data_IF_771091083854
#
_entry.id   IF_771091083854
#
_cell.length_a   1.000
_cell.length_b   1.000
_cell.length_c   1.000
_cell.angle_alpha   90.00
_cell.angle_beta   90.00
_cell.angle_gamma   90.00
#
_symmetry.space_group_name_H-M   'P 1'
#
loop_
_entity.id
_entity.type
_entity.pdbx_description
1 polymer ?
#
# COMPACT_ATOMS: atom_id res chain seq x y z
N UNK A 1 -23.65 49.92 13.29
CA UNK A 1 -24.60 49.43 13.26
C UNK A 1 -25.37 50.47 12.16
N UNK A 2 -25.13 50.09 10.56
CA UNK A 2 -25.81 50.61 9.33
C UNK A 2 -26.87 49.73 8.95
N UNK A 3 -28.10 49.96 9.38
CA UNK A 3 -29.30 49.39 8.68
C UNK A 3 -29.26 49.35 7.13
N UNK A 4 -29.25 47.72 6.18
CA UNK A 4 -28.68 47.94 5.17
C UNK A 4 -30.83 48.39 4.72
N UNK A 5 -30.21 48.89 3.43
CA UNK A 5 -31.80 49.24 2.83
C UNK A 5 -32.72 48.40 2.51
N UNK A 6 -34.31 49.19 2.52
CA UNK A 6 -35.25 48.53 1.95
C UNK A 6 -35.45 47.74 0.74
N UNK A 7 -34.72 47.71 -0.03
CA UNK A 7 -34.67 46.63 -1.59
C UNK A 7 -34.26 45.20 -1.04
N UNK A 8 -33.81 44.94 -0.51
CA UNK A 8 -33.32 43.63 0.24
C UNK A 8 -34.61 42.84 0.80
N UNK A 9 -35.89 43.63 1.69
CA UNK A 9 -37.09 42.95 2.20
C UNK A 9 -38.01 42.97 1.14
N UNK A 10 -38.19 43.57 -0.20
CA UNK A 10 -39.20 43.34 -1.50
C UNK A 10 -38.73 42.13 -2.14
N UNK A 11 -37.42 41.62 -2.38
CA UNK A 11 -37.27 40.76 -2.72
C UNK A 11 -37.08 39.32 -1.75
N UNK A 12 -37.89 39.37 -0.60
CA UNK A 12 -37.73 37.65 0.35
C UNK A 12 -40.02 37.86 -0.15
N UNK A 13 -40.42 38.50 0.03
CA UNK A 13 -42.05 38.39 0.00
C UNK A 13 -42.81 37.95 -1.51
N UNK A 14 -41.90 37.99 -2.90
CA UNK A 14 -41.94 37.50 -3.90
C UNK A 14 -42.21 36.21 -4.22
N UNK A 15 -41.63 35.02 -3.35
CA UNK A 15 -42.14 33.56 -3.43
C UNK A 15 -43.03 32.50 -2.28
N UNK A 16 -44.08 33.24 -2.53
CA UNK A 16 -45.38 32.46 -1.99
C UNK A 16 -45.77 32.02 -3.24
N UNK A 17 -44.78 30.27 -2.65
CA UNK A 17 -45.05 29.29 -3.12
C UNK A 17 -46.53 29.15 -3.42
N UNK A 18 -47.28 28.98 -4.37
CA UNK A 18 -48.72 28.44 -4.66
C UNK A 18 -48.24 26.69 -5.11
N UNK A 19 -48.73 25.91 -4.70
CA UNK A 19 -48.45 24.20 -5.01
C UNK A 19 -49.28 24.23 -6.32
N UNK A 20 -47.89 23.98 -7.19
CA UNK A 20 -48.28 23.55 -8.47
C UNK A 20 -48.60 22.21 -8.59
N UNK A 21 -49.63 21.36 -8.60
CA UNK A 21 -49.71 20.21 -9.18
C UNK A 21 -49.11 19.73 -10.40
N UNK A 22 -48.18 18.82 -10.66
CA UNK A 22 -47.62 18.55 -11.63
C UNK A 22 -46.60 17.22 -11.78
N UNK A 23 -46.85 16.35 -11.25
CA UNK A 23 -45.41 15.13 -11.65
C UNK A 23 -44.58 15.47 -13.01
N UNK A 24 -43.79 15.80 -12.34
CA UNK A 24 -42.19 15.92 -12.99
C UNK A 24 -41.70 14.72 -13.02
N UNK A 25 -42.02 13.75 -14.24
CA UNK A 25 -41.18 12.47 -14.27
C UNK A 25 -39.66 13.38 -14.52
N UNK A 26 -38.50 12.63 -13.41
CA UNK A 26 -37.43 12.84 -13.84
C UNK A 26 -36.73 11.94 -14.31
N UNK A 27 -36.21 11.79 -15.59
CA UNK A 27 -35.56 10.97 -16.41
C UNK A 27 -34.91 10.02 -15.25
N UNK A 28 -34.91 8.88 -14.40
CA UNK A 28 -33.48 8.77 -13.77
C UNK A 28 -32.02 8.78 -14.61
N UNK A 29 -31.33 8.94 -13.27
CA UNK A 29 -29.90 9.10 -14.02
C UNK A 29 -29.63 7.33 -14.04
N UNK A 30 -28.72 7.12 -15.39
CA UNK A 30 -28.74 5.89 -15.06
C UNK A 30 -27.83 5.18 -14.02
N UNK A 31 -28.19 3.84 -13.80
CA UNK A 31 -28.11 3.18 -12.43
C UNK A 31 -26.39 3.60 -12.50
N UNK A 32 -26.17 4.53 -11.49
CA UNK A 32 -24.39 4.63 -10.97
C UNK A 32 -24.33 3.48 -9.84
N UNK A 33 -23.24 2.53 -10.09
CA UNK A 33 -23.07 1.82 -9.38
C UNK A 33 -22.70 2.36 -7.99
N UNK A 34 -23.60 2.44 -7.14
CA UNK A 34 -23.15 3.50 -5.73
C UNK A 34 -23.07 2.12 -4.91
N UNK A 35 -22.04 2.11 -4.47
CA UNK A 35 -22.27 1.03 -3.25
C UNK A 35 -21.85 1.67 -2.24
N UNK A 36 -22.86 1.69 -1.06
CA UNK A 36 -22.87 1.72 0.41
C UNK A 36 -21.77 1.00 0.96
N UNK A 37 -20.72 1.82 1.33
CA UNK A 37 -19.21 1.38 2.48
C UNK A 37 -19.45 1.68 3.91
N UNK A 38 -19.92 1.21 4.79
CA UNK A 38 -19.61 1.03 6.34
C UNK A 38 -18.25 1.53 6.49
N UNK A 39 -18.18 2.78 7.02
CA UNK A 39 -17.24 3.31 7.37
C UNK A 39 -16.43 2.72 8.67
N UNK A 40 -15.50 1.99 8.35
CA UNK A 40 -14.69 1.42 9.41
C UNK A 40 -13.16 2.01 9.48
N UNK A 41 -12.28 1.52 10.34
CA UNK A 41 -11.24 2.41 10.88
C UNK A 41 -10.24 2.05 9.80
N UNK A 42 -10.09 1.01 8.76
CA UNK A 42 -9.56 0.77 7.46
C UNK A 42 -9.90 1.65 6.30
N UNK A 43 -10.91 1.83 6.11
CA UNK A 43 -11.75 2.56 4.80
C UNK A 43 -11.13 4.54 5.71
N UNK A 44 -11.31 4.68 6.74
CA UNK A 44 -10.99 5.99 6.94
C UNK A 44 -9.42 5.98 7.01
N UNK A 45 -8.81 5.32 7.32
CA UNK A 45 -7.19 4.94 7.43
C UNK A 45 -6.94 5.32 5.84
N UNK A 46 -7.84 4.59 4.73
CA UNK A 46 -7.29 4.64 3.62
C UNK A 46 -7.21 5.69 2.56
N UNK A 47 -8.61 6.72 3.10
CA UNK A 47 -8.70 7.81 2.30
C UNK A 47 -8.35 8.91 2.74
N UNK A 48 -7.61 9.03 4.33
CA UNK A 48 -6.72 9.90 4.84
C UNK A 48 -5.35 9.84 3.35
N UNK A 49 -4.85 8.88 3.62
CA UNK A 49 -3.79 8.68 2.87
C UNK A 49 -3.82 9.00 1.25
N UNK A 50 -5.29 8.37 0.93
CA UNK A 50 -5.30 9.17 -0.47
C UNK A 50 -5.42 10.71 -0.80
N UNK A 51 -6.14 11.21 0.00
CA UNK A 51 -5.98 12.70 0.22
C UNK A 51 -4.88 13.31 0.27
N UNK A 52 -4.18 12.32 1.43
CA UNK A 52 -2.35 12.98 1.08
C UNK A 52 -1.79 12.81 -0.13
N UNK A 53 -1.96 11.78 -1.00
CA UNK A 53 -1.08 11.58 -1.85
C UNK A 53 -1.60 12.69 -3.28
N UNK A 54 -3.22 12.76 -3.40
CA UNK A 54 -3.36 13.62 -4.24
C UNK A 54 -3.16 14.87 -4.16
N UNK A 55 -2.04 15.23 -2.53
CA UNK A 55 -1.59 16.61 -2.75
C UNK A 55 -0.47 16.27 -3.39
N UNK A 56 0.25 15.18 -3.60
CA UNK A 56 1.91 14.93 -4.25
C UNK A 56 1.59 15.95 -5.86
N UNK A 57 2.47 16.33 -6.83
CA UNK A 57 2.34 16.97 -7.77
C UNK A 57 2.57 15.96 -8.61
N UNK A 58 1.34 16.07 -9.37
CA UNK A 58 1.58 14.86 -10.90
C UNK A 58 1.28 13.41 -10.21
N UNK A 59 0.52 13.26 -8.87
CA UNK A 59 1.09 12.00 -8.37
C UNK A 59 0.08 10.75 -9.69
N UNK A 60 -0.82 11.19 -9.92
CA UNK A 60 -1.59 10.62 -11.18
C UNK A 60 -0.73 9.68 -12.14
N UNK A 61 0.82 10.20 -12.45
CA UNK A 61 1.68 9.26 -12.81
C UNK A 61 2.05 8.02 -12.62
N UNK A 62 1.76 8.28 -11.10
CA UNK A 62 2.26 6.99 -10.06
C UNK A 62 1.56 6.27 -9.59
N UNK A 63 0.21 7.07 -8.89
CA UNK A 63 -0.97 6.37 -7.93
C UNK A 63 -2.29 5.97 -8.94
N UNK A 64 -2.99 5.31 -8.65
CA UNK A 64 -4.51 5.39 -8.54
C UNK A 64 -4.74 5.67 -7.01
N UNK A 65 -5.51 6.82 -6.52
CA UNK A 65 -5.71 6.79 -5.43
C UNK A 65 -7.69 6.50 -5.73
N UNK A 66 -8.22 6.40 -4.62
CA UNK A 66 -9.79 6.39 -4.75
C UNK A 66 -10.67 7.77 -4.63
N UNK A 67 -10.97 7.79 -6.29
CA UNK A 67 -11.81 9.10 -6.52
C UNK A 67 -13.23 8.98 -6.00
N UNK A 68 -13.33 9.85 -4.29
CA UNK A 68 -14.31 10.35 -3.58
C UNK A 68 -14.21 11.52 -3.85
N UNK A 69 -14.99 12.01 -4.83
CA UNK A 69 -14.50 13.23 -5.80
C UNK A 69 -16.11 13.00 -6.22
N UNK A 70 -17.56 13.21 -6.14
CA UNK A 70 -18.78 13.63 -6.16
C UNK A 70 -19.46 12.64 -5.27
N UNK A 71 -20.46 13.72 -4.13
CA UNK A 71 -21.17 13.11 -3.64
C UNK A 71 -21.72 12.65 -2.48
N UNK A 72 -21.07 12.66 -1.81
CA UNK A 72 -21.62 11.99 -0.37
C UNK A 72 -23.05 12.69 -0.05
N UNK A 73 -24.08 11.86 -0.90
CA UNK A 73 -25.50 12.33 0.36
C UNK A 73 -26.12 11.43 1.29
N UNK A 74 -26.43 12.06 2.15
CA UNK A 74 -26.92 11.42 3.55
C UNK A 74 -28.70 10.60 2.61
N UNK A 75 -28.31 9.92 2.84
CA UNK A 75 -29.87 9.47 2.69
C UNK A 75 -30.83 9.35 4.16
N UNK A 76 -31.51 10.48 4.32
CA UNK A 76 -32.20 10.70 5.79
C UNK A 76 -33.40 10.26 5.19
N UNK A 77 -34.03 8.78 6.48
CA UNK A 77 -34.62 8.34 6.09
C UNK A 77 -36.44 8.68 6.40
N UNK A 78 -36.89 10.22 6.47
CA UNK A 78 -37.64 10.48 6.21
C UNK A 78 -37.63 12.03 5.30
N UNK A 79 -36.66 11.84 4.70
CA UNK A 79 -36.73 13.30 3.30
C UNK A 79 -35.58 12.77 2.61
N UNK A 80 -35.93 12.61 1.01
CA UNK A 80 -34.94 13.11 -0.20
C UNK A 80 -34.68 14.18 -0.68
N UNK A 81 -33.66 14.68 -0.03
CA UNK A 81 -33.00 15.78 -0.27
C UNK A 81 -31.57 15.30 0.01
N UNK A 82 -30.91 15.58 -1.41
CA UNK A 82 -29.50 15.36 -1.35
C UNK A 82 -28.89 16.77 -1.06
N UNK A 83 -28.04 16.91 -0.04
CA UNK A 83 -27.42 17.99 0.56
C UNK A 83 -26.14 17.93 0.18
N UNK A 84 -24.96 18.71 -0.10
CA UNK A 84 -23.84 18.70 -0.86
C UNK A 84 -22.94 19.56 0.54
N UNK A 85 -22.53 18.60 1.48
CA UNK A 85 -21.31 18.90 2.43
C UNK A 85 -20.08 19.15 1.95
N UNK A 86 -19.37 20.05 2.03
CA UNK A 86 -18.33 20.55 2.04
C UNK A 86 -17.19 19.49 2.54
N UNK A 87 -15.94 19.04 2.37
CA UNK A 87 -15.36 18.06 2.96
C UNK A 87 -14.58 19.06 4.02
N UNK A 88 -14.74 20.05 4.74
CA UNK A 88 -14.87 20.78 5.40
C UNK A 88 -14.86 20.48 6.89
N UNK A 89 -16.53 20.18 6.37
CA UNK A 89 -17.06 20.07 7.54
C UNK A 89 -18.03 18.33 7.91
N UNK A 90 -16.71 17.48 8.11
CA UNK A 90 -16.25 16.19 8.90
C UNK A 90 -17.02 16.22 10.03
N UNK A 91 -18.15 16.85 10.54
CA UNK A 91 -19.41 16.43 11.91
C UNK A 91 -19.71 15.12 11.61
N UNK A 92 -19.69 14.21 12.59
CA UNK A 92 -19.63 12.79 12.63
C UNK A 92 -21.35 13.00 12.35
N UNK A 93 -22.21 12.86 11.21
CA UNK A 93 -23.52 12.05 11.60
C UNK A 93 -24.05 11.22 11.88
N UNK A 94 -24.45 11.48 13.29
CA UNK A 94 -24.96 10.69 14.10
C UNK A 94 -26.38 10.23 13.66
N UNK A 95 -27.00 8.72 13.26
CA UNK A 95 -28.20 8.86 13.11
C UNK A 95 -28.96 9.09 14.47
N UNK A 96 -30.31 9.90 14.24
CA UNK A 96 -31.09 9.81 14.97
C UNK A 96 -31.14 8.64 16.59
N UNK A 97 -31.02 7.60 15.88
CA UNK A 97 -30.57 6.36 16.52
C UNK A 97 -29.31 6.08 17.42
N UNK A 98 -28.94 6.17 18.36
CA UNK A 98 -27.56 6.33 19.04
C UNK A 98 -26.58 5.02 18.65
N UNK A 99 -27.10 4.06 17.91
CA UNK A 99 -26.62 2.65 16.93
C UNK A 99 -25.97 3.05 15.72
N UNK A 100 -26.30 3.79 14.99
CA UNK A 100 -25.42 3.64 13.50
C UNK A 100 -24.06 3.80 13.59
N UNK A 101 -23.56 3.35 12.84
CA UNK A 101 -22.32 3.60 12.31
C UNK A 101 -22.17 4.75 10.89
N UNK A 102 -21.39 5.52 10.96
CA UNK A 102 -21.39 6.48 10.01
C UNK A 102 -21.04 5.91 8.50
N UNK A 103 -21.46 5.62 7.63
CA UNK A 103 -21.55 5.27 5.88
C UNK A 103 -21.05 6.16 4.99
N UNK A 104 -20.15 5.92 4.63
CA UNK A 104 -19.11 6.94 3.18
C UNK A 104 -20.07 5.96 2.08
N UNK A 105 -20.61 6.80 0.55
CA UNK A 105 -20.76 7.02 -0.12
C UNK A 105 -19.66 6.93 -0.92
N UNK A 106 -19.17 5.79 -1.79
CA UNK A 106 -18.02 5.86 -2.40
C UNK A 106 -18.64 5.93 -4.03
N UNK A 107 -18.39 6.74 -4.58
CA UNK A 107 -18.96 6.46 -5.82
C UNK A 107 -17.21 5.40 -6.66
N UNK A 108 -17.45 3.87 -6.56
CA UNK A 108 -17.13 2.98 -7.33
C UNK A 108 -17.38 3.62 -9.12
N UNK A 109 -16.56 4.15 -9.57
CA UNK A 109 -16.42 4.44 -10.88
C UNK A 109 -16.52 2.94 -11.24
N UNK A 110 -17.41 2.07 -10.98
CA UNK A 110 -17.43 1.11 -12.20
C UNK A 110 -17.77 1.74 -13.74
N UNK A 111 -18.08 2.72 -13.41
CA UNK A 111 -18.10 3.55 -15.11
C UNK A 111 -17.05 4.21 -15.53
N UNK A 112 -15.49 3.41 -15.23
CA UNK A 112 -14.54 3.16 -16.20
C UNK A 112 -14.94 2.82 -17.26
N UNK A 113 -15.97 1.65 -17.68
CA UNK A 113 -16.49 0.63 -18.77
C UNK A 113 -16.33 0.98 -19.68
N UNK A 114 -16.60 2.07 -20.52
CA UNK A 114 -16.13 3.02 -21.62
C UNK A 114 -15.09 2.92 -22.39
N UNK A 115 -13.71 3.30 -21.88
CA UNK A 115 -12.86 3.65 -22.54
C UNK A 115 -11.35 3.05 -21.74
N UNK A 116 -11.13 2.78 -20.79
CA UNK A 116 -10.06 2.22 -20.20
C UNK A 116 -10.24 0.60 -19.37
N UNK A 117 -9.50 -0.71 -20.06
CA UNK A 117 -8.85 -1.53 -19.53
C UNK A 117 -7.99 -1.42 -18.40
N UNK A 118 -8.63 -1.57 -16.76
CA UNK A 118 -7.34 -1.84 -16.17
C UNK A 118 -6.98 -3.27 -16.45
N UNK A 119 -5.89 -3.56 -16.82
CA UNK A 119 -5.21 -4.92 -15.98
C UNK A 119 -4.63 -5.22 -14.78
N UNK A 120 -4.54 -6.39 -14.18
CA UNK A 120 -3.84 -6.89 -12.97
C UNK A 120 -2.44 -7.15 -13.08
N UNK A 121 -2.03 -7.07 -12.42
CA UNK A 121 0.23 -7.58 -12.75
C UNK A 121 0.10 -8.97 -13.28
N UNK A 122 -0.81 -10.30 -13.29
CA UNK A 122 -0.99 -11.54 -13.77
C UNK A 122 -1.29 -11.76 -14.86
N UNK A 123 -2.56 -10.77 -14.94
CA UNK A 123 -3.12 -10.18 -16.60
C UNK A 123 -1.62 -9.77 -17.83
N UNK A 124 -0.99 -8.89 -17.15
CA UNK A 124 -0.35 -8.27 -17.48
C UNK A 124 1.22 -9.01 -17.82
N UNK A 125 1.95 -10.08 -17.00
CA UNK A 125 2.35 -11.07 -16.72
C UNK A 125 2.10 -11.74 -18.18
N UNK A 126 1.06 -12.58 -18.24
CA UNK A 126 0.39 -13.08 -19.12
C UNK A 126 0.54 -13.00 -20.47
N UNK A 127 0.41 -11.51 -21.23
CA UNK A 127 0.57 -10.92 -22.12
C UNK A 127 1.96 -11.53 -23.15
N UNK A 128 3.23 -11.56 -22.33
CA UNK A 128 4.65 -11.77 -22.83
C UNK A 128 4.83 -12.84 -23.38
N UNK A 129 4.59 -13.45 -24.94
CA UNK A 129 5.21 -14.66 -25.05
C UNK A 129 6.72 -14.82 -25.49
N UNK A 130 7.64 -13.56 -25.63
CA UNK A 130 8.39 -13.29 -25.51
C UNK A 130 9.36 -12.58 -24.40
N UNK A 131 10.33 -14.10 -23.96
CA UNK A 131 10.81 -13.77 -22.51
C UNK A 131 12.20 -12.81 -22.01
N UNK A 132 12.46 -12.42 -23.13
CA UNK A 132 13.41 -11.35 -23.51
C UNK A 132 13.06 -9.80 -22.87
N UNK A 133 11.49 -9.88 -23.77
CA UNK A 133 10.66 -8.81 -23.88
C UNK A 133 10.19 -8.52 -22.03
N UNK A 134 9.75 -10.09 -21.94
CA UNK A 134 8.90 -9.93 -20.46
C UNK A 134 10.05 -9.52 -19.57
N UNK A 135 11.05 -9.84 -19.47
CA UNK A 135 12.46 -9.24 -18.45
C UNK A 135 12.55 -8.19 -18.95
N UNK A 136 13.08 -7.51 -19.81
CA UNK A 136 13.01 -5.74 -19.88
C UNK A 136 11.71 -5.06 -19.45
N UNK A 137 10.32 -5.49 -19.40
CA UNK A 137 9.67 -4.93 -18.84
C UNK A 137 9.64 -4.91 -16.88
N UNK A 138 9.96 -6.52 -16.47
CA UNK A 138 9.72 -6.57 -15.37
C UNK A 138 11.19 -5.53 -14.97
N UNK A 139 12.11 -4.80 -15.30
CA UNK A 139 13.08 -4.45 -15.06
C UNK A 139 12.56 -2.94 -14.92
N UNK A 140 11.96 -2.22 -16.14
CA UNK A 140 11.16 -0.94 -16.13
C UNK A 140 10.00 -0.88 -15.10
N UNK A 141 9.22 -1.90 -14.78
CA UNK A 141 8.53 -1.96 -13.67
C UNK A 141 9.44 -1.87 -12.22
N UNK A 142 10.34 -2.66 -12.20
CA UNK A 142 11.31 -2.39 -11.15
C UNK A 142 11.54 -0.67 -10.86
N UNK A 143 12.17 -0.32 -11.66
CA UNK A 143 12.32 1.21 -11.60
C UNK A 143 11.70 2.32 -10.93
N UNK A 144 10.16 1.79 -11.99
CA UNK A 144 8.82 2.88 -11.59
C UNK A 144 8.48 2.66 -10.20
N UNK A 145 7.83 1.02 -9.84
CA UNK A 145 8.03 1.15 -8.86
C UNK A 145 8.93 1.93 -7.34
N UNK A 146 10.08 1.56 -7.62
CA UNK A 146 11.03 2.17 -6.53
C UNK A 146 11.25 4.03 -7.10
N UNK A 147 10.56 4.83 -7.79
CA UNK A 147 10.58 6.26 -8.77
C UNK A 147 9.16 6.37 -7.24
N UNK A 148 7.77 5.53 -7.48
CA UNK A 148 6.63 5.45 -6.75
C UNK A 148 6.80 5.54 -5.09
N UNK A 149 7.81 4.84 -4.74
CA UNK A 149 8.25 4.22 -3.38
C UNK A 149 8.85 5.62 -2.91
N UNK A 150 9.89 5.91 -3.60
CA UNK A 150 10.84 7.34 -3.17
C UNK A 150 10.04 8.54 -2.94
N UNK A 151 9.02 8.66 -3.71
CA UNK A 151 7.82 9.90 -3.85
C UNK A 151 7.03 9.84 -2.63
N UNK A 152 6.37 8.59 -2.61
CA UNK A 152 5.53 8.31 -1.38
C UNK A 152 6.72 8.66 0.56
N UNK A 153 7.74 8.59 0.20
CA UNK A 153 8.93 8.10 1.52
C UNK A 153 9.52 9.59 1.42
N UNK A 154 8.89 10.62 0.12
CA UNK A 154 9.80 12.61 0.30
C UNK A 154 8.39 12.57 1.07
N UNK A 155 7.33 11.67 1.15
CA UNK A 155 6.18 12.55 1.56
C UNK A 155 5.72 12.18 2.87
N UNK A 156 6.79 11.24 3.84
CA UNK A 156 6.79 10.42 5.08
C UNK A 156 5.23 9.43 5.14
N UNK A 157 5.37 8.83 3.59
CA UNK A 157 4.14 7.48 3.49
C UNK A 157 4.71 6.63 3.39
N UNK A 158 4.59 5.54 3.94
CA UNK A 158 5.34 3.90 3.78
C UNK A 158 4.43 3.18 3.02
N UNK A 159 4.65 2.49 2.26
CA UNK A 159 3.40 1.03 1.43
C UNK A 159 4.17 0.03 2.00
N UNK A 160 3.77 0.16 3.20
CA UNK A 160 3.85 -1.58 3.87
C UNK A 160 3.12 -2.77 3.02
N UNK A 161 4.01 -3.77 3.36
CA UNK A 161 3.43 -5.32 2.38
C UNK A 161 3.31 -4.92 1.07
N UNK A 162 4.10 -4.87 0.20
CA UNK A 162 4.24 -4.75 -0.79
C UNK A 162 3.88 -6.13 -1.88
N UNK A 163 2.65 -5.83 -2.65
CA UNK A 163 2.15 -7.07 -3.52
C UNK A 163 1.96 -6.68 -4.62
N UNK A 164 1.38 -8.23 -5.28
CA UNK A 164 0.93 -8.06 -6.30
C UNK A 164 -0.33 -7.35 -6.99
N UNK A 165 -1.17 -6.74 -5.82
CA UNK A 165 -2.28 -6.23 -6.18
C UNK A 165 -2.32 -4.74 -6.23
N UNK A 166 -0.64 -4.22 -5.59
CA UNK A 166 -0.41 -2.67 -5.59
C UNK A 166 0.07 -2.37 -6.76
N UNK A 167 0.03 -3.25 -8.02
CA UNK A 167 0.38 -3.50 -9.31
C UNK A 167 -0.70 -3.16 -10.12
N UNK A 168 -0.96 -2.16 -10.78
CA UNK A 168 -1.83 -2.49 -11.80
C UNK A 168 -1.29 -1.83 -12.95
N UNK A 169 -2.31 -1.72 -14.68
CA UNK A 169 -1.84 -1.21 -15.77
C UNK A 169 -3.13 -0.45 -16.50
N UNK A 170 -2.54 0.43 -16.88
CA UNK A 170 -3.93 0.91 -17.98
C UNK A 170 -3.49 0.19 -18.86
N UNK A 171 -4.83 0.79 -20.05
CA UNK A 171 -4.96 0.13 -21.16
C UNK A 171 -3.74 0.47 -21.93
N UNK A 172 -2.87 0.99 -21.96
CA UNK A 172 -1.80 1.51 -22.80
C UNK A 172 -0.43 0.51 -22.33
N UNK A 173 -0.45 -0.23 -21.33
CA UNK A 173 0.31 -1.41 -20.86
C UNK A 173 1.25 0.30 -20.14
N UNK A 174 1.31 1.65 -19.65
CA UNK A 174 1.45 2.25 -18.27
C UNK A 174 1.50 1.66 -17.28
N UNK A 175 2.30 1.30 -16.05
CA UNK A 175 2.15 0.82 -14.55
C UNK A 175 1.75 1.80 -13.90
N UNK A 176 0.83 1.69 -12.53
CA UNK A 176 0.60 2.72 -11.79
C UNK A 176 0.68 2.19 -10.42
N UNK A 177 0.79 2.55 -9.44
CA UNK A 177 0.18 1.70 -7.97
C UNK A 177 -0.77 2.07 -7.11
N UNK A 178 -1.34 0.70 -6.75
CA UNK A 178 -3.19 1.10 -6.62
C UNK A 178 -2.90 0.27 -5.23
N UNK A 179 -4.24 0.00 -4.75
CA UNK A 179 -4.27 -0.78 -3.50
C UNK A 179 -3.65 0.00 -2.35
N UNK A 180 -3.95 1.66 -1.68
CA UNK A 180 -3.13 1.73 -1.00
C UNK A 180 -3.63 2.26 0.35
N UNK A 181 -4.11 1.12 1.20
CA UNK A 181 -4.45 0.58 2.22
C UNK A 181 -3.55 0.19 3.03
N UNK A 182 -2.28 -0.59 2.95
CA UNK A 182 -1.21 -0.78 3.39
C UNK A 182 -0.44 0.85 3.30
N UNK A 183 -1.20 1.37 3.18
CA UNK A 183 0.46 2.81 3.52
C UNK A 183 -0.47 3.09 4.90
N UNK A 184 0.98 4.08 5.16
CA UNK A 184 0.89 4.12 6.56
C UNK A 184 1.94 5.21 6.75
N UNK A 185 1.28 6.94 7.22
CA UNK A 185 1.98 7.99 7.88
C UNK A 185 3.16 7.20 8.38
N UNK A 186 3.95 7.90 8.31
CA UNK A 186 5.85 7.70 9.79
C UNK A 186 4.93 8.31 10.89
N UNK A 187 4.05 9.45 11.22
CA UNK A 187 3.71 9.60 12.44
C UNK A 187 2.75 8.62 13.25
N UNK A 188 2.37 7.89 12.55
CA UNK A 188 1.40 6.81 13.07
C UNK A 188 1.80 6.01 13.21
N UNK A 189 3.02 5.66 12.95
CA UNK A 189 3.59 4.11 13.21
C UNK A 189 3.72 3.34 14.38
N UNK A 190 3.28 4.26 15.63
CA UNK A 190 2.96 3.84 17.06
C UNK A 190 1.47 2.85 17.42
N UNK A 191 0.47 3.16 16.15
CA UNK A 191 -0.91 2.61 16.14
C UNK A 191 -1.19 1.95 14.85
N UNK A 192 0.02 0.95 14.44
CA UNK A 192 -0.81 -0.28 13.50
C UNK A 192 -1.14 -0.75 14.38
N UNK A 193 -2.10 -1.42 13.75
CA UNK A 193 -3.43 -2.95 14.02
C UNK A 193 -2.37 -3.53 13.20
N UNK A 194 -2.01 -4.80 13.93
CA UNK A 194 -0.65 -5.92 13.09
C UNK A 194 -1.55 -7.08 12.99
N UNK A 195 -1.84 -7.53 11.83
CA UNK A 195 -1.98 -8.81 11.19
C UNK A 195 -0.73 -8.61 10.34
N UNK A 196 0.76 -8.88 10.38
CA UNK A 196 1.70 -8.35 9.03
C UNK A 196 2.24 -9.67 8.97
N UNK A 197 1.98 -9.71 7.57
CA UNK A 197 2.44 -10.89 6.56
C UNK A 197 4.16 -10.99 6.73
N UNK A 198 3.97 -12.61 6.54
CA UNK A 198 4.88 -13.40 6.23
C UNK A 198 6.46 -12.74 5.26
N UNK A 199 6.60 -11.76 5.09
CA UNK A 199 7.33 -10.88 4.07
C UNK A 199 8.21 -9.75 5.09
N UNK A 200 6.99 -9.14 6.11
CA UNK A 200 7.59 -8.24 7.03
C UNK A 200 9.02 -8.05 7.56
N UNK A 201 9.92 -7.30 7.92
CA UNK A 201 11.55 -7.62 8.46
C UNK A 201 11.19 -7.66 10.00
N UNK A 202 12.48 -8.14 10.50
CA UNK A 202 11.91 -8.86 11.86
C UNK A 202 11.88 -7.97 12.67
N UNK A 203 12.24 -6.64 12.76
CA UNK A 203 11.59 -5.37 13.29
C UNK A 203 9.89 -5.32 13.41
N UNK A 204 9.41 -5.62 12.75
CA UNK A 204 7.93 -5.69 12.83
C UNK A 204 7.67 -6.65 13.50
N UNK A 205 8.24 -8.03 13.49
CA UNK A 205 8.03 -9.10 14.30
C UNK A 205 7.96 -8.89 15.76
N UNK A 206 9.10 -7.99 16.22
CA UNK A 206 9.28 -7.65 17.88
C UNK A 206 8.36 -6.82 17.75
N UNK A 207 8.02 -5.82 17.12
CA UNK A 207 6.64 -5.02 17.57
C UNK A 207 5.60 -6.13 17.94
N UNK A 208 5.00 -6.94 17.36
CA UNK A 208 4.30 -8.09 17.30
C UNK A 208 4.13 -8.67 18.52
N UNK A 209 5.60 -8.98 18.54
CA UNK A 209 5.63 -10.19 20.35
C UNK A 209 5.23 -8.58 21.16
N UNK A 210 5.90 -7.38 21.11
CA UNK A 210 5.92 -6.62 22.41
C UNK A 210 4.52 -6.32 22.27
N UNK A 211 3.27 -6.27 21.28
CA UNK A 211 1.82 -5.92 21.33
C UNK A 211 1.25 -7.24 21.85
N UNK A 212 1.92 -8.62 21.13
CA UNK A 212 0.99 -9.68 22.17
C UNK A 212 1.05 -9.94 23.46
N UNK A 213 2.10 -9.62 23.82
CA UNK A 213 2.76 -9.78 25.64
C UNK A 213 3.13 -8.43 26.00
N UNK A 214 2.03 -7.09 26.71
CA UNK A 214 1.86 -6.13 26.97
C UNK A 214 2.34 -6.43 28.86
N UNK A 215 2.14 -7.43 29.73
CA UNK A 215 2.43 -7.62 31.01
C UNK A 215 4.45 -7.74 31.04
N UNK A 216 5.06 -7.76 29.44
CA UNK A 216 6.08 -8.11 29.77
C UNK A 216 6.78 -6.56 30.20
N UNK A 217 8.08 -5.95 30.49
CA UNK A 217 8.44 -4.44 30.41
C UNK A 217 9.82 -4.37 30.13
N UNK A 218 10.08 -5.56 29.52
CA UNK A 218 11.78 -5.88 28.74
C UNK A 218 11.59 -7.24 28.13
N UNK A 219 12.58 -6.93 27.47
CA UNK A 219 13.33 -8.28 26.64
C UNK A 219 14.12 -8.78 26.97
N UNK A 220 13.98 -10.05 27.61
CA UNK A 220 15.08 -11.01 27.90
C UNK A 220 15.90 -12.04 26.79
N UNK A 221 17.02 -12.56 26.53
CA UNK A 221 17.70 -13.06 25.73
C UNK A 221 16.69 -14.04 25.04
N UNK A 222 16.04 -14.70 26.46
CA UNK A 222 15.56 -15.69 25.62
C UNK A 222 14.09 -15.60 24.71
N UNK A 223 13.39 -14.31 24.90
CA UNK A 223 12.39 -13.98 24.38
C UNK A 223 13.04 -13.59 22.68
N UNK A 224 14.35 -12.96 23.20
CA UNK A 224 15.01 -12.88 21.63
C UNK A 224 14.94 -13.62 20.48
N UNK A 225 15.60 -14.25 21.50
CA UNK A 225 15.94 -16.43 20.80
C UNK A 225 14.79 -16.45 20.25
N UNK A 226 13.00 -16.60 20.86
CA UNK A 226 12.52 -17.49 20.24
C UNK A 226 11.48 -16.28 19.24
N UNK A 227 11.48 -14.84 19.50
CA UNK A 227 11.43 -13.96 18.57
C UNK A 227 12.27 -14.02 16.98
N UNK A 228 13.27 -14.61 16.88
CA UNK A 228 14.39 -14.41 15.44
C UNK A 228 14.04 -16.45 15.57
N UNK A 229 13.73 -17.40 15.94
CA UNK A 229 13.01 -18.45 15.86
C UNK A 229 12.19 -18.71 15.40
N UNK A 230 10.90 -17.93 15.54
CA UNK A 230 9.71 -18.33 15.42
C UNK A 230 9.56 -16.96 14.15
N UNK A 231 10.38 -15.90 14.07
CA UNK A 231 10.33 -15.16 12.63
C UNK A 231 10.63 -15.90 11.45
N UNK A 232 11.75 -16.96 11.52
CA UNK A 232 12.85 -17.14 10.74
C UNK A 232 12.38 -18.91 9.99
N UNK A 233 11.26 -19.40 10.73
CA UNK A 233 10.81 -20.27 10.29
C UNK A 233 9.13 -19.88 9.84
N UNK A 234 8.59 -18.76 9.66
CA UNK A 234 7.76 -18.44 9.56
C UNK A 234 7.94 -17.47 7.92
N UNK A 235 8.89 -16.99 8.48
CA UNK A 235 9.58 -16.00 6.97
C UNK A 235 9.88 -16.65 5.62
N UNK A 236 8.97 -15.73 4.46
CA UNK A 236 8.82 -16.75 3.48
C UNK A 236 10.00 -17.35 2.65
N UNK A 237 11.00 -16.22 2.59
CA UNK A 237 11.97 -17.06 1.88
C UNK A 237 13.48 -17.25 2.64
N UNK A 238 13.38 -16.92 4.43
CA UNK A 238 14.22 -17.23 5.22
C UNK A 238 14.34 -19.02 5.61
N UNK A 239 12.93 -19.25 5.82
CA UNK A 239 12.28 -20.51 5.70
C UNK A 239 13.05 -21.67 4.87
N UNK A 240 13.27 -21.25 3.66
CA UNK A 240 13.30 -21.98 2.37
C UNK A 240 15.26 -21.57 1.81
N UNK A 241 15.84 -20.74 2.43
CA UNK A 241 17.28 -20.81 2.59
C UNK A 241 18.31 -22.10 2.58
N UNK A 242 19.28 -21.92 2.14
CA UNK A 242 19.93 -23.09 2.99
C UNK A 242 20.10 -23.20 4.38
N UNK A 243 20.34 -24.46 4.96
CA UNK A 243 20.75 -24.94 6.64
C UNK A 243 21.81 -23.21 7.25
N UNK A 244 22.87 -23.45 6.47
CA UNK A 244 23.91 -22.66 6.77
C UNK A 244 23.10 -21.23 7.13
N UNK A 245 22.78 -20.40 5.29
CA UNK A 245 22.29 -19.19 5.55
C UNK A 245 21.62 -18.53 6.80
N UNK A 246 19.93 -19.93 6.72
CA UNK A 246 19.19 -19.49 7.58
C UNK A 246 20.25 -19.86 9.26
N UNK A 247 21.19 -20.64 9.67
CA UNK A 247 21.78 -20.37 11.01
C UNK A 247 22.81 -19.03 10.79
N UNK A 248 23.19 -18.64 10.05
CA UNK A 248 23.94 -17.14 10.19
C UNK A 248 22.59 -16.13 10.21
N UNK A 249 21.99 -15.92 9.71
CA UNK A 249 20.93 -15.10 9.56
C UNK A 249 20.22 -15.21 11.22
N UNK A 250 20.00 -16.37 11.62
CA UNK A 250 19.54 -16.47 13.14
C UNK A 250 20.60 -15.50 13.92
N UNK A 251 22.18 -16.11 13.98
CA UNK A 251 23.26 -15.71 14.73
C UNK A 251 22.98 -14.44 14.60
N UNK A 252 22.87 -13.73 13.41
CA UNK A 252 23.16 -12.18 12.94
C UNK A 252 21.77 -11.71 13.52
N UNK A 253 20.65 -12.04 13.84
CA UNK A 253 19.52 -11.53 14.05
C UNK A 253 19.13 -11.34 15.71
N UNK A 254 19.86 -12.47 16.23
CA UNK A 254 20.10 -12.34 18.03
C UNK A 254 21.08 -11.45 18.44
N UNK A 255 22.35 -11.53 17.17
CA UNK A 255 23.17 -10.75 17.71
C UNK A 255 22.98 -9.06 17.42
N UNK A 256 21.79 -8.49 16.91
CA UNK A 256 21.31 -7.20 16.35
C UNK A 256 20.23 -7.27 17.29
N UNK A 257 19.40 -7.99 17.71
CA UNK A 257 18.74 -7.50 18.93
C UNK A 257 19.07 -7.56 19.85
N UNK A 258 20.02 -7.73 20.63
CA UNK A 258 20.73 -8.36 21.98
C UNK A 258 20.98 -6.83 22.44
N UNK A 259 20.97 -6.14 21.63
CA UNK A 259 21.15 -4.53 22.19
C UNK A 259 19.51 -3.92 22.98
N UNK A 260 18.88 -4.83 22.32
CA UNK A 260 17.25 -4.18 23.22
C UNK A 260 17.04 -5.02 24.56
N UNK A 261 18.09 -5.90 24.71
CA UNK A 261 17.84 -6.91 26.07
C UNK A 261 17.94 -5.76 27.47
N UNK A 262 16.56 -5.91 28.49
CA UNK A 262 16.93 -5.16 29.57
C UNK A 262 16.14 -3.86 29.31
N UNK A 263 15.35 -3.59 28.28
CA UNK A 263 15.43 -1.73 28.01
C UNK A 263 13.84 -2.04 28.01
N UNK A 264 13.28 -1.13 28.22
CA UNK A 264 11.92 -0.54 28.45
C UNK A 264 11.31 -0.28 27.40
N UNK A 265 9.67 -0.54 27.00
CA UNK A 265 9.10 -1.17 25.50
C UNK A 265 9.32 0.57 24.52
N UNK A 266 9.02 1.39 25.50
CA UNK A 266 9.11 2.99 24.63
C UNK A 266 10.57 3.00 24.11
N UNK A 267 11.72 2.84 24.61
CA UNK A 267 13.12 2.58 23.80
C UNK A 267 13.23 1.92 22.50
N UNK A 268 12.60 0.50 23.06
CA UNK A 268 12.80 -0.55 21.50
C UNK A 268 12.01 -0.05 21.02
N UNK A 269 11.05 0.45 20.92
CA UNK A 269 9.61 1.39 19.72
C UNK A 269 10.71 2.20 19.37
N UNK A 270 11.40 3.14 20.03
CA UNK A 270 11.57 4.42 19.24
C UNK A 270 13.26 3.58 18.64
N UNK A 271 13.98 2.63 18.86
CA UNK A 271 15.19 2.29 18.60
C UNK A 271 14.80 1.75 16.92
N UNK A 272 13.32 1.13 17.19
CA UNK A 272 13.04 0.19 15.97
C UNK A 272 12.32 1.08 14.70
N UNK A 273 11.94 2.17 15.33
CA UNK A 273 11.10 3.45 14.19
C UNK A 273 11.94 4.26 14.37
N UNK A 274 13.46 4.04 14.03
CA UNK A 274 14.45 4.65 13.78
C UNK A 274 14.83 4.12 12.32
N UNK A 275 14.59 2.87 12.05
CA UNK A 275 14.63 2.46 10.77
C UNK A 275 13.52 2.65 9.64
N UNK A 276 12.62 2.40 10.07
CA UNK A 276 10.99 2.61 9.45
C UNK A 276 11.30 3.18 7.79
N UNK A 277 12.12 4.18 7.60
CA UNK A 277 12.48 4.16 6.36
C UNK A 277 13.38 2.88 5.23
N UNK A 278 13.51 1.76 5.91
CA UNK A 278 13.91 0.68 4.96
C UNK A 278 13.07 -0.39 4.94
N UNK A 279 11.85 -0.18 5.52
CA UNK A 279 10.85 -1.02 5.52
C UNK A 279 10.34 -1.39 4.55
N UNK A 280 9.84 -0.29 3.77
CA UNK A 280 9.51 -0.57 1.97
C UNK A 280 9.84 -1.10 1.29
N UNK A 281 10.91 -0.24 1.05
CA UNK A 281 12.39 -1.23 -0.06
C UNK A 281 12.45 -3.11 0.57
N UNK A 282 12.24 -2.80 1.90
CA UNK A 282 12.91 -4.82 2.54
C UNK A 282 11.29 -4.93 1.98
N UNK A 283 10.21 -4.58 1.75
CA UNK A 283 8.84 -5.19 1.09
C UNK A 283 8.76 -5.33 -0.32
N UNK A 284 9.72 -4.28 -0.91
CA UNK A 284 9.87 -4.42 -2.93
C UNK A 284 10.67 -5.41 -2.62
N UNK A 285 11.80 -5.65 -1.80
CA UNK A 285 12.62 -7.06 -2.37
C UNK A 285 12.22 -8.08 -1.92
N UNK A 286 11.53 -7.98 -1.05
CA UNK A 286 10.38 -9.64 -0.36
C UNK A 286 9.68 -9.73 -1.86
N UNK A 287 9.11 -9.02 -2.13
CA UNK A 287 7.94 -9.09 -3.56
C UNK A 287 8.42 -9.32 -4.93
N UNK A 288 9.74 -8.94 -5.22
CA UNK A 288 10.89 -9.78 -6.34
C UNK A 288 10.86 -11.19 -5.59
N UNK A 289 11.93 -11.19 -4.94
CA UNK A 289 12.33 -12.61 -4.44
C UNK A 289 10.94 -13.61 -4.48
N UNK A 290 9.95 -13.51 -3.90
CA UNK A 290 8.66 -13.87 -4.35
C UNK A 290 8.24 -14.64 -5.43
N UNK A 291 8.11 -13.04 -6.01
CA UNK A 291 7.99 -13.48 -7.39
C UNK A 291 8.43 -14.60 -8.05
N UNK A 292 10.19 -14.33 -7.82
CA UNK A 292 10.90 -15.18 -9.05
C UNK A 292 11.21 -16.53 -8.00
N UNK A 293 11.01 -16.06 -6.66
CA UNK A 293 11.40 -17.83 -6.25
C UNK A 293 10.09 -18.84 -6.20
N UNK A 294 8.56 -18.22 -5.48
CA UNK A 294 7.37 -19.03 -5.49
C UNK A 294 6.97 -19.11 -6.91
N UNK A 295 6.88 -18.21 -7.34
CA UNK A 295 5.82 -18.51 -8.40
C UNK A 295 6.92 -19.93 -10.07
N UNK A 296 7.76 -20.03 -9.38
CA UNK A 296 8.41 -21.44 -9.99
C UNK A 296 8.10 -23.01 -9.49
N UNK A 297 7.74 -22.58 -8.24
CA UNK A 297 7.62 -23.58 -7.23
C UNK A 297 5.72 -24.27 -7.49
N UNK A 298 4.95 -23.13 -7.70
CA UNK A 298 3.38 -23.80 -7.27
C UNK A 298 2.65 -23.01 -8.47
N UNK A 299 2.71 -23.08 -9.42
CA UNK A 299 2.09 -22.42 -10.71
C UNK A 299 2.15 -23.58 -12.00
N UNK A 300 0.48 -24.50 -11.86
CA UNK A 300 0.57 -24.99 -13.01
C UNK A 300 0.50 -24.40 -14.22
N UNK A 301 0.36 -23.18 -14.14
CA UNK A 301 0.39 -21.94 -15.03
C UNK A 301 1.50 -21.85 -15.68
N UNK A 302 1.90 -22.96 -16.51
CA UNK A 302 2.95 -22.35 -17.90
C UNK A 302 4.01 -21.62 -17.83
N UNK A 303 4.52 -20.84 -16.99
CA UNK A 303 5.84 -19.73 -17.56
C UNK A 303 6.56 -19.56 -16.20
N UNK A 304 7.41 -21.02 -16.46
CA UNK A 304 8.81 -20.43 -15.64
C UNK A 304 9.51 -19.57 -16.32
N UNK A 305 9.97 -18.35 -15.23
CA UNK A 305 10.72 -17.43 -15.81
C UNK A 305 11.68 -18.15 -15.68
N UNK A 306 12.26 -18.60 -15.47
CA UNK A 306 13.79 -19.15 -15.19
C UNK A 306 13.48 -20.62 -16.22
N UNK A 307 13.72 -20.18 -17.35
CA UNK A 307 14.60 -20.99 -18.38
C UNK A 307 16.27 -21.93 -18.28
N UNK A 308 16.88 -23.09 -18.10
CA UNK A 308 18.31 -22.87 -18.67
C UNK A 308 19.09 -21.76 -18.93
N UNK A 309 19.30 -21.14 -19.85
CA UNK A 309 19.41 -20.10 -20.62
C UNK A 309 19.59 -18.57 -19.66
N UNK A 310 18.81 -18.53 -18.59
CA UNK A 310 18.26 -17.66 -18.36
C UNK A 310 18.80 -17.53 -16.39
N UNK A 311 19.16 -18.56 -16.00
CA UNK A 311 19.23 -18.95 -15.22
C UNK A 311 20.84 -18.28 -14.37
N UNK A 312 21.20 -18.03 -14.99
CA UNK A 312 22.73 -17.19 -14.33
C UNK A 312 22.09 -15.83 -14.38
N UNK A 313 21.22 -15.70 -15.14
CA UNK A 313 21.04 -14.35 -14.96
C UNK A 313 20.30 -14.24 -13.81
N UNK A 314 19.04 -15.06 -13.56
CA UNK A 314 18.30 -14.74 -11.99
C UNK A 314 18.75 -15.35 -11.23
N UNK A 315 19.64 -16.21 -11.13
CA UNK A 315 20.99 -16.30 -9.69
C UNK A 315 21.43 -14.59 -9.83
N UNK A 316 21.93 -14.05 -10.31
CA UNK A 316 22.43 -12.80 -10.32
C UNK A 316 21.38 -11.85 -9.91
N UNK A 317 19.97 -11.87 -10.16
CA UNK A 317 19.20 -11.08 -9.95
C UNK A 317 18.74 -11.56 -8.61
N UNK A 318 18.26 -12.50 -8.17
CA UNK A 318 18.26 -13.51 -6.87
C UNK A 318 19.73 -12.76 -5.94
N UNK A 319 20.93 -12.54 -5.86
CA UNK A 319 21.67 -12.31 -5.20
C UNK A 319 21.61 -10.54 -4.92
N UNK A 320 21.33 -9.91 -5.74
CA UNK A 320 21.45 -8.65 -5.68
C UNK A 320 20.27 -8.34 -4.64
N UNK A 321 18.58 -9.08 -5.09
CA UNK A 321 17.41 -8.59 -4.11
C UNK A 321 17.61 -9.16 -2.50
N UNK A 322 18.10 -10.44 -2.33
CA UNK A 322 18.91 -11.28 -0.92
C UNK A 322 19.93 -10.21 -0.42
N UNK A 323 20.62 -9.16 -0.88
CA UNK A 323 21.67 -7.78 -0.16
C UNK A 323 20.53 -7.39 0.56
N UNK A 324 19.42 -7.26 0.54
CA UNK A 324 18.43 -6.12 1.14
C UNK A 324 18.00 -7.15 2.20
N UNK A 325 18.12 -8.36 2.42
CA UNK A 325 16.96 -9.25 3.01
C UNK A 325 18.16 -9.20 4.56
N UNK A 326 18.20 -8.21 4.89
CA UNK A 326 19.61 -8.17 6.44
C UNK A 326 18.57 -7.98 7.60
N UNK A 327 18.63 -8.83 8.24
CA UNK A 327 18.38 -8.31 9.74
C UNK A 327 18.69 -6.97 10.47
N UNK A 328 20.03 -6.30 10.31
CA UNK A 328 20.49 -4.88 10.69
C UNK A 328 20.36 -4.40 9.35
N UNK A 329 19.29 -3.03 9.70
CA UNK A 329 18.25 -2.04 8.51
C UNK A 329 19.43 -1.27 8.40
N UNK A 330 20.68 -1.03 9.02
CA UNK A 330 21.93 0.06 8.71
C UNK A 330 22.75 -0.52 7.41
N UNK A 331 22.76 -2.26 7.06
CA UNK A 331 23.38 -2.60 6.57
C UNK A 331 22.52 -2.96 5.05
N UNK A 332 21.14 -2.44 5.21
CA UNK A 332 20.15 -2.54 3.82
C UNK A 332 20.57 -1.37 3.06
N UNK A 333 20.45 -1.31 1.51
CA UNK A 333 20.26 -0.43 1.18
C UNK A 333 19.31 0.79 1.16
N UNK A 334 19.29 1.65 0.43
CA UNK A 334 18.11 2.90 0.35
C UNK A 334 18.07 2.23 -0.99
N UNK A 335 16.48 3.30 -1.71
CA UNK A 335 15.93 3.31 -2.80
C UNK A 335 17.28 3.61 -3.77
N UNK A 336 17.79 4.28 -3.58
CA UNK A 336 18.75 5.37 -4.87
C UNK A 336 19.97 4.12 -4.95
N UNK A 337 20.50 3.38 -3.81
CA UNK A 337 21.74 2.43 -3.95
C UNK A 337 21.23 0.75 -4.63
N UNK A 338 19.59 0.82 -4.21
CA UNK A 338 18.88 -0.04 -4.91
C UNK A 338 18.82 0.05 -6.46
N UNK A 339 18.71 0.93 -6.92
CA UNK A 339 18.48 1.34 -8.50
C UNK A 339 19.86 1.22 -8.79
N UNK A 340 21.08 1.49 -8.01
CA UNK A 340 22.08 2.22 -8.72
C UNK A 340 22.70 0.29 -9.13
N UNK A 341 22.41 -0.19 -7.78
CA UNK A 341 22.83 -1.50 -8.19
C UNK A 341 22.08 -2.60 -9.16
N UNK A 342 20.69 -2.23 -9.24
CA UNK A 342 20.10 -3.14 -10.51
C UNK A 342 20.26 -2.55 -11.86
N UNK A 343 21.11 -0.98 -11.53
CA UNK A 343 21.57 -0.47 -13.02
C UNK A 343 23.08 -1.01 -13.64
N UNK A 344 24.16 -1.17 -12.52
CA UNK A 344 25.23 -1.73 -12.51
C UNK A 344 24.93 -3.11 -13.07
N UNK A 345 24.25 -3.71 -12.73
CA UNK A 345 23.98 -5.32 -12.68
C UNK A 345 23.51 -5.78 -14.22
N UNK A 346 22.50 -4.63 -14.62
CA UNK A 346 21.88 -4.55 -16.30
C UNK A 346 23.01 -4.04 -16.84
N UNK A 347 24.14 -3.41 -17.26
CA UNK A 347 25.02 -3.12 -17.72
C UNK A 347 26.16 -4.24 -17.49
N UNK A 348 26.61 -4.57 -16.87
CA UNK A 348 27.62 -5.64 -16.94
C UNK A 348 27.30 -6.48 -17.63
N UNK A 349 25.76 -7.21 -17.26
CA UNK A 349 25.30 -8.40 -17.67
C UNK A 349 24.03 -8.33 -19.00
N UNK A 350 23.88 -7.09 -19.35
CA UNK A 350 23.50 -6.86 -20.76
C UNK A 350 24.59 -7.17 -21.99
N UNK A 351 26.06 -6.27 -21.42
CA UNK A 351 26.88 -6.21 -22.38
C UNK A 351 27.34 -8.15 -22.88
N UNK A 352 26.96 -9.35 -22.00
CA UNK A 352 27.03 -10.51 -21.87
C UNK A 352 25.78 -10.90 -23.09
N UNK A 353 24.72 -10.69 -22.56
CA UNK A 353 23.31 -11.07 -23.62
C UNK A 353 23.64 -10.31 -24.87
N UNK A 354 24.12 -11.64 -25.73
CA UNK A 354 24.15 -11.11 -26.86
C UNK A 354 23.02 -10.53 -27.13
N UNK A 355 22.43 -9.64 -28.03
CA UNK A 355 21.00 -8.75 -28.48
C UNK A 355 21.29 -8.38 -30.10
#
# INVERSE_FOLDING_TARGET
>A
MEILSDESQKRYNKLSLKPFDGEKTYLQPPSQNITMLKLDENLEKELYINNKIEKIPFYHLYFQTIHSKNQLSYVNYNELQKEEIPLEYWERVTTSNNNGNPFILVESSNNLTNSTSIRTYDEWLHKFDNKKELLSNVFNLCFFVLDGLQLLKKHNILLLNFSKSNICFNQFGKPFICNLNNCIEKSNLNNISYHFNVIAPIEISVFDFLKQNTHIHSLSNNQIELIVKKYIDNHIIISNISSHMREKYYEDSVKYLQVLTNKPHSYISEFLLKHADSWDNYGFHMFYLKEVLLNNMHTTTAISFITNDSKVFWKGFIDIFMKNILCNPNERHNIQQTKSVIENYLYTKMEHLHV
#
